data_IF_330678406772
#
_entry.id   IF_330678406772
#
_cell.length_a   1.000
_cell.length_b   1.000
_cell.length_c   1.000
_cell.angle_alpha   90.00
_cell.angle_beta   90.00
_cell.angle_gamma   90.00
#
_symmetry.space_group_name_H-M   'P 1'
#
loop_
_entity.id
_entity.type
_entity.pdbx_description
1 polymer ?
#
# COMPACT_ATOMS: atom_id res chain seq x y z
N UNK A 1 -11.29 -44.80 28.96
CA UNK A 1 -10.98 -44.70 27.20
C UNK A 1 -11.96 -43.61 27.42
N UNK A 2 -11.25 -42.53 26.27
CA UNK A 2 -11.35 -41.03 25.42
C UNK A 2 -13.09 -40.68 25.53
N UNK A 3 -12.92 -39.50 25.87
CA UNK A 3 -12.79 -38.16 25.20
C UNK A 3 -13.75 -37.70 24.45
N UNK A 4 -14.87 -37.03 25.05
CA UNK A 4 -15.49 -35.72 23.92
C UNK A 4 -14.83 -34.46 24.14
N UNK A 5 -13.63 -34.09 22.48
CA UNK A 5 -13.62 -33.01 22.95
C UNK A 5 -14.41 -31.93 22.55
N UNK A 6 -14.51 -30.57 23.68
CA UNK A 6 -15.20 -29.42 23.38
C UNK A 6 -14.43 -28.87 21.70
N UNK A 7 -15.39 -28.77 20.58
CA UNK A 7 -15.44 -27.98 19.69
C UNK A 7 -15.54 -26.28 20.23
N UNK A 8 -14.32 -26.02 20.35
CA UNK A 8 -13.65 -24.78 20.44
C UNK A 8 -14.41 -23.94 19.56
N UNK A 9 -15.75 -22.87 19.64
CA UNK A 9 -15.90 -21.68 18.60
C UNK A 9 -14.72 -21.27 18.87
N UNK A 10 -13.79 -21.35 17.32
CA UNK A 10 -12.38 -20.42 17.51
C UNK A 10 -13.62 -18.97 17.42
N UNK A 11 -13.16 -17.84 18.34
CA UNK A 11 -13.48 -16.94 18.52
C UNK A 11 -12.46 -16.22 17.40
N UNK A 12 -13.14 -15.67 16.19
CA UNK A 12 -12.60 -14.88 15.29
C UNK A 12 -11.46 -13.47 16.29
N UNK A 13 -10.47 -13.51 16.29
CA UNK A 13 -9.62 -12.44 16.64
C UNK A 13 -9.30 -11.69 15.83
N UNK A 14 -9.99 -10.50 16.51
CA UNK A 14 -9.86 -9.24 15.50
C UNK A 14 -8.23 -8.78 15.67
N UNK A 15 -7.41 -9.48 15.18
CA UNK A 15 -5.86 -9.13 15.48
C UNK A 15 -4.80 -9.49 14.34
N UNK A 16 -5.05 -9.86 13.04
CA UNK A 16 -4.30 -9.67 11.75
C UNK A 16 -4.39 -9.00 11.23
N UNK A 17 -2.98 -7.72 11.54
CA UNK A 17 -3.14 -7.06 10.24
C UNK A 17 -3.25 -6.79 8.75
N UNK A 18 -4.00 -6.07 8.01
CA UNK A 18 -4.75 -6.35 7.12
C UNK A 18 -3.70 -5.95 5.96
N UNK A 19 -2.31 -5.15 7.00
CA UNK A 19 -1.38 -4.91 6.17
C UNK A 19 -0.20 -5.24 6.57
N UNK A 20 1.36 -5.32 6.30
CA UNK A 20 2.15 -5.97 6.61
C UNK A 20 2.60 -4.75 7.70
N UNK A 21 3.28 -5.33 9.00
CA UNK A 21 4.48 -4.21 9.86
C UNK A 21 5.29 -4.20 9.38
N UNK A 22 6.10 -3.46 8.41
CA UNK A 22 7.24 -3.27 7.77
C UNK A 22 8.33 -2.51 8.52
N UNK A 23 9.36 -3.34 8.73
CA UNK A 23 10.26 -2.52 9.49
C UNK A 23 11.90 -2.88 8.55
N UNK A 24 12.86 -1.80 8.73
CA UNK A 24 11.87 -0.28 9.09
C UNK A 24 10.81 0.34 8.31
N UNK A 25 10.61 1.49 9.44
CA UNK A 25 8.90 2.24 8.61
C UNK A 25 9.55 2.44 7.16
N UNK A 26 10.69 3.94 7.02
CA UNK A 26 11.27 4.25 6.14
C UNK A 26 11.11 3.33 5.01
N UNK A 27 11.42 3.39 3.62
CA UNK A 27 11.22 2.84 2.57
C UNK A 27 11.95 3.93 1.26
N UNK A 28 12.62 2.91 -0.16
CA UNK A 28 12.89 3.54 -1.17
C UNK A 28 11.27 4.28 -1.39
N UNK A 29 11.58 5.26 -2.30
CA UNK A 29 10.31 5.87 -2.56
C UNK A 29 9.74 5.01 -4.21
N UNK A 30 8.75 5.02 -4.60
CA UNK A 30 8.25 4.00 -6.34
C UNK A 30 9.22 4.15 -7.16
N UNK A 31 9.74 5.27 -7.65
CA UNK A 31 10.48 5.55 -8.47
C UNK A 31 12.35 4.76 -8.61
N UNK A 32 11.92 5.90 -7.09
CA UNK A 32 13.96 5.33 -6.34
C UNK A 32 14.20 3.78 -6.49
N UNK A 33 12.86 2.90 -6.43
CA UNK A 33 12.25 1.24 -6.28
C UNK A 33 12.75 1.11 -7.73
N UNK A 34 11.85 1.40 -8.46
CA UNK A 34 11.51 1.08 -9.81
C UNK A 34 13.18 1.31 -10.70
N UNK A 35 13.92 1.82 -9.82
CA UNK A 35 15.56 2.31 -10.31
C UNK A 35 16.16 0.86 -10.31
N UNK A 36 15.86 0.65 -9.06
CA UNK A 36 16.57 -1.08 -8.82
C UNK A 36 16.77 -2.02 -9.28
N UNK A 37 15.41 -1.99 -9.79
CA UNK A 37 15.10 -2.98 -11.07
C UNK A 37 15.95 -3.09 -12.47
N UNK A 38 17.31 -3.93 -12.53
CA UNK A 38 17.92 -4.74 -13.85
C UNK A 38 16.77 -4.19 -15.29
N UNK A 39 17.54 -3.24 -16.03
CA UNK A 39 17.35 -2.18 -17.38
C UNK A 39 16.13 -1.73 -17.30
N UNK A 40 15.28 -1.09 -15.61
CA UNK A 40 14.51 -0.31 -16.01
C UNK A 40 15.44 1.60 -15.95
N UNK A 41 14.64 2.24 -16.36
CA UNK A 41 15.30 3.40 -16.38
C UNK A 41 14.10 4.67 -16.77
N UNK A 42 14.27 5.95 -16.01
CA UNK A 42 13.61 6.98 -16.20
C UNK A 42 14.14 7.96 -17.32
N UNK A 43 12.88 8.72 -18.14
CA UNK A 43 13.60 9.04 -19.38
C UNK A 43 13.84 10.79 -18.29
N UNK A 44 12.64 11.15 -17.63
CA UNK A 44 13.22 12.53 -16.44
C UNK A 44 12.71 12.18 -15.24
N UNK A 45 13.63 11.08 -14.69
CA UNK A 45 14.06 11.45 -13.44
C UNK A 45 12.50 11.38 -12.60
N UNK A 46 11.25 10.86 -12.84
CA UNK A 46 10.15 10.48 -12.87
C UNK A 46 9.37 9.28 -13.52
N UNK A 47 8.60 8.80 -12.93
CA UNK A 47 7.29 7.76 -13.31
C UNK A 47 6.04 8.53 -14.02
N UNK A 48 5.80 8.00 -15.02
CA UNK A 48 4.40 8.96 -16.11
C UNK A 48 3.67 7.88 -15.55
N UNK A 49 2.74 8.38 -14.00
CA UNK A 49 1.88 7.76 -13.42
C UNK A 49 0.41 8.43 -13.98
N UNK A 50 -0.56 7.44 -15.34
CA UNK A 50 -1.27 7.50 -16.23
C UNK A 50 -2.90 6.69 -16.34
N UNK A 51 -2.41 5.14 -15.27
CA UNK A 51 -3.17 4.69 -15.15
C UNK A 51 -3.70 4.61 -13.59
N UNK A 52 -5.18 4.18 -13.40
CA UNK A 52 -6.10 4.33 -12.41
C UNK A 52 -6.80 3.24 -12.41
N UNK A 53 -6.15 2.41 -12.11
CA UNK A 53 -6.53 0.74 -12.01
C UNK A 53 -6.66 0.65 -10.36
N UNK A 54 -5.82 1.15 -9.74
CA UNK A 54 -5.65 1.13 -8.07
C UNK A 54 -6.05 2.20 -7.71
N UNK A 55 -6.94 2.51 -6.71
CA UNK A 55 -6.79 3.80 -6.42
C UNK A 55 -6.64 3.38 -4.64
N UNK A 56 -6.79 4.09 -3.52
CA UNK A 56 -7.10 4.81 -2.33
C UNK A 56 -8.41 5.19 -2.15
N UNK A 57 -9.48 5.19 -1.74
CA UNK A 57 -10.66 6.07 -2.47
C UNK A 57 -11.00 6.37 -0.69
N UNK A 58 -10.88 6.04 0.54
CA UNK A 58 -11.10 6.74 1.48
C UNK A 58 -9.87 6.20 2.75
N UNK A 59 -9.82 7.32 3.51
CA UNK A 59 -8.87 7.38 4.69
C UNK A 59 -9.82 7.59 5.75
N UNK A 60 -10.14 6.78 6.76
CA UNK A 60 -10.63 7.26 8.43
C UNK A 60 -9.76 7.06 9.51
N UNK A 61 -9.35 8.01 10.30
CA UNK A 61 -8.72 8.07 11.06
C UNK A 61 -9.41 7.37 12.19
N UNK A 62 -8.69 6.43 13.20
CA UNK A 62 -9.25 5.34 13.98
C UNK A 62 -9.25 6.24 15.58
N UNK A 63 -8.22 7.43 15.37
CA UNK A 63 -8.54 8.34 16.56
C UNK A 63 -9.28 9.64 15.51
N UNK A 64 -10.17 10.20 15.57
CA UNK A 64 -10.79 11.53 14.74
C UNK A 64 -10.08 12.82 15.68
N UNK A 65 -8.94 12.27 16.72
CA UNK A 65 -8.49 13.91 17.36
C UNK A 65 -7.28 13.70 17.30
N UNK A 66 -6.30 12.72 16.43
CA UNK A 66 -5.29 12.03 15.72
C UNK A 66 -4.34 13.93 15.59
N UNK A 67 -3.69 14.27 15.69
CA UNK A 67 -2.76 15.87 15.59
C UNK A 67 -1.64 15.67 15.33
N UNK A 68 -0.78 16.50 13.93
CA UNK A 68 0.44 16.29 13.75
C UNK A 68 0.76 18.16 13.37
N UNK A 69 2.31 18.16 13.45
CA UNK A 69 2.36 19.52 12.98
C UNK A 69 3.04 19.83 12.01
N UNK A 70 2.65 20.78 10.91
CA UNK A 70 3.17 20.95 9.41
C UNK A 70 4.81 20.56 9.55
N UNK A 71 4.84 19.82 8.56
CA UNK A 71 6.60 19.34 8.76
C UNK A 71 7.10 18.41 9.17
N UNK A 72 6.44 17.82 9.98
CA UNK A 72 6.95 16.48 10.72
C UNK A 72 6.21 15.17 10.07
N UNK A 73 6.71 14.26 10.23
CA UNK A 73 6.62 12.94 10.18
C UNK A 73 5.68 12.42 11.12
N UNK A 74 4.29 11.86 11.16
CA UNK A 74 3.97 11.60 12.17
C UNK A 74 3.09 10.26 11.35
N UNK A 75 2.64 9.28 12.89
CA UNK A 75 2.19 7.58 12.44
C UNK A 75 0.62 8.07 13.37
N UNK A 76 -0.15 7.31 12.51
CA UNK A 76 -1.77 7.26 13.10
C UNK A 76 -2.31 6.13 12.88
N UNK A 77 -3.60 5.34 13.59
CA UNK A 77 -4.35 4.36 12.83
C UNK A 77 -5.46 4.69 12.26
N UNK A 78 -5.57 4.08 11.37
CA UNK A 78 -7.06 4.73 10.37
C UNK A 78 -7.37 3.51 9.28
N UNK A 79 -8.45 3.48 9.14
CA UNK A 79 -8.69 2.18 8.18
C UNK A 79 -8.98 2.92 7.00
N UNK A 80 -8.25 2.17 5.90
CA UNK A 80 -8.22 2.76 4.34
C UNK A 80 -8.54 1.64 3.43
N UNK A 81 -9.70 2.52 2.72
CA UNK A 81 -10.22 1.64 1.50
C UNK A 81 -9.68 1.45 0.00
N UNK A 82 -9.31 0.64 -0.79
CA UNK A 82 -8.76 -0.14 -1.81
C UNK A 82 -9.48 0.13 -2.60
N UNK A 83 -9.77 0.55 -3.65
CA UNK A 83 -10.49 0.35 -5.24
C UNK A 83 -9.66 -0.32 -6.22
N UNK A 84 -10.22 -1.08 -6.80
CA UNK A 84 -9.48 -1.61 -8.05
C UNK A 84 -10.90 -1.01 -9.27
N UNK A 85 -10.30 -0.47 -10.35
CA UNK A 85 -10.87 -0.61 -11.94
C UNK A 85 -10.42 -1.73 -12.97
N UNK A 86 -10.06 -2.15 -12.50
CA UNK A 86 -9.81 -3.68 -13.19
C UNK A 86 -10.16 -4.87 -12.56
N UNK A 87 -10.43 -6.25 -13.86
CA UNK A 87 -10.65 -7.21 -13.14
C UNK A 87 -9.62 -8.01 -12.46
N UNK A 88 -8.80 -7.39 -12.26
CA UNK A 88 -7.51 -8.22 -11.95
C UNK A 88 -6.35 -7.17 -11.89
N UNK A 89 -5.75 -7.00 -11.00
CA UNK A 89 -4.11 -6.34 -10.69
C UNK A 89 -3.60 -6.98 -9.69
N UNK A 90 -2.24 -7.35 -10.20
CA UNK A 90 -1.61 -8.22 -9.13
C UNK A 90 -0.56 -7.55 -8.45
N UNK A 91 -0.36 -7.94 -6.91
CA UNK A 91 0.81 -6.97 -6.68
C UNK A 91 0.55 -6.02 -5.56
N UNK A 92 -0.09 -5.14 -5.57
CA UNK A 92 -1.21 -3.86 -4.59
C UNK A 92 0.20 -3.45 -3.98
N UNK A 93 1.15 -2.26 -4.24
CA UNK A 93 1.54 -1.64 -2.85
C UNK A 93 1.42 -0.08 -2.99
N UNK A 94 1.54 0.82 -1.76
CA UNK A 94 1.14 2.07 -1.53
C UNK A 94 2.59 2.97 -0.97
N UNK A 95 2.95 3.56 -1.51
CA UNK A 95 4.18 4.30 -1.16
C UNK A 95 3.67 5.89 -0.26
N UNK A 96 3.52 5.86 0.85
CA UNK A 96 3.04 7.32 1.32
C UNK A 96 4.96 8.45 1.39
N UNK A 97 4.73 9.47 1.03
CA UNK A 97 5.78 10.60 1.29
C UNK A 97 6.10 10.85 2.93
N UNK A 98 7.09 10.73 3.35
CA UNK A 98 7.94 10.84 4.36
C UNK A 98 8.42 12.69 4.25
N UNK A 99 8.11 12.93 2.96
CA UNK A 99 8.46 14.44 2.45
C UNK A 99 7.93 15.23 1.45
N UNK A 100 8.44 16.31 1.43
CA UNK A 100 7.63 17.09 0.49
C UNK A 100 7.68 16.24 -1.10
N UNK A 101 8.70 15.49 -1.48
CA UNK A 101 8.36 15.11 -3.13
C UNK A 101 7.54 13.57 -2.98
N UNK A 102 7.18 13.85 -3.94
CA UNK A 102 6.05 12.73 -4.30
C UNK A 102 6.61 11.61 -4.57
N UNK A 103 6.42 10.23 -3.93
CA UNK A 103 7.12 9.12 -4.52
C UNK A 103 7.12 8.40 -6.13
N UNK A 104 6.40 9.11 -6.69
CA UNK A 104 6.75 9.28 -8.18
C UNK A 104 8.15 9.89 -8.51
N UNK A 105 8.79 10.72 -7.90
CA UNK A 105 10.12 11.28 -8.73
C UNK A 105 11.31 11.08 -7.90
N UNK A 106 12.60 10.62 -8.44
CA UNK A 106 13.50 9.93 -8.19
C UNK A 106 13.79 10.90 -7.04
N UNK A 107 14.12 10.26 -5.67
CA UNK A 107 15.19 11.23 -4.70
C UNK A 107 16.30 10.66 -4.20
N UNK A 108 16.92 9.73 -5.15
CA UNK A 108 18.17 9.17 -4.89
C UNK A 108 18.63 8.20 -4.42
N UNK A 109 17.47 7.23 -4.01
CA UNK A 109 17.97 6.38 -3.06
C UNK A 109 18.01 6.06 -1.59
N UNK A 110 17.19 7.80 -1.22
CA UNK A 110 16.83 7.90 0.22
C UNK A 110 15.47 7.29 0.14
N UNK A 111 15.65 7.07 1.55
CA UNK A 111 14.56 6.07 2.45
C UNK A 111 13.39 7.38 2.94
N UNK A 112 12.96 8.31 1.63
CA UNK A 112 11.82 9.33 1.93
C UNK A 112 10.54 8.44 1.57
N UNK A 113 9.99 7.37 2.05
CA UNK A 113 8.64 7.09 1.93
C UNK A 113 8.25 6.01 2.99
N UNK A 114 6.97 5.77 3.98
CA UNK A 114 6.95 4.52 4.23
C UNK A 114 5.69 3.80 3.00
N UNK A 115 5.02 2.43 3.33
CA UNK A 115 4.54 1.48 2.87
C UNK A 115 3.37 0.72 3.33
N UNK A 116 2.09 1.02 2.38
CA UNK A 116 0.99 0.44 2.85
C UNK A 116 1.05 -1.06 1.93
N UNK A 117 1.50 -2.21 2.84
CA UNK A 117 1.80 -3.47 1.53
C UNK A 117 0.31 -4.56 2.11
N UNK A 118 -0.63 -4.39 1.78
CA UNK A 118 -1.98 -5.22 2.29
C UNK A 118 -1.62 -6.85 2.11
N UNK A 119 -1.58 -7.76 3.06
CA UNK A 119 -1.74 -9.26 3.25
C UNK A 119 -2.91 -9.84 2.48
N UNK A 120 -2.16 -10.84 1.45
CA UNK A 120 -3.68 -11.44 0.40
C UNK A 120 -4.63 -12.40 1.60
N UNK A 121 -5.76 -11.52 1.27
CA UNK A 121 -6.74 -12.39 1.98
C UNK A 121 -7.27 -11.28 3.12
N UNK A 122 -6.24 -10.47 3.90
CA UNK A 122 -6.24 -9.44 4.86
C UNK A 122 -7.31 -8.87 5.40
N UNK A 123 -8.07 -8.56 4.77
CA UNK A 123 -8.95 -7.72 4.88
C UNK A 123 -10.49 -8.81 4.77
N UNK A 124 -10.11 -9.88 4.73
CA UNK A 124 -11.29 -10.96 4.17
C UNK A 124 -12.15 -10.65 3.11
N UNK A 125 -12.19 -9.90 2.38
CA UNK A 125 -13.03 -9.34 1.03
C UNK A 125 -12.37 -10.40 0.39
N UNK A 126 -13.28 -11.32 -0.78
CA UNK A 126 -13.21 -11.87 -1.80
C UNK A 126 -12.30 -11.23 -2.97
N UNK A 127 -12.16 -9.94 -2.43
CA UNK A 127 -11.58 -8.64 -3.55
C UNK A 127 -10.15 -8.73 -3.24
N UNK A 128 -9.81 -8.70 -2.13
CA UNK A 128 -8.75 -8.83 -2.08
C UNK A 128 -8.28 -10.40 -1.81
N UNK A 129 -7.36 -11.09 -2.94
CA UNK A 129 -7.22 -12.29 -3.37
C UNK A 129 -5.80 -12.43 -3.19
N UNK A 130 -5.22 -13.29 -3.04
CA UNK A 130 -4.29 -14.65 -3.15
C UNK A 130 -4.17 -15.19 -5.17
N UNK A 131 -3.50 -15.06 -5.71
CA UNK A 131 -3.74 -14.97 -6.89
C UNK A 131 -2.35 -15.48 -7.55
N UNK A 132 -1.10 -15.36 -7.23
CA UNK A 132 -0.33 -16.28 -7.83
C UNK A 132 0.92 -16.73 -6.56
N UNK A 133 0.70 -16.27 -5.39
CA UNK A 133 1.45 -17.25 -3.82
C UNK A 133 2.11 -16.29 -3.57
N UNK A 134 2.34 -15.14 -3.75
CA UNK A 134 3.13 -14.28 -3.48
C UNK A 134 3.07 -13.60 -1.99
N UNK A 135 3.66 -12.23 -1.66
CA UNK A 135 3.84 -11.64 -0.27
C UNK A 135 2.65 -10.66 -0.71
N UNK A 136 2.17 -9.95 -1.62
CA UNK A 136 1.79 -9.00 -1.60
C UNK A 136 -0.20 -9.24 -2.62
N UNK A 137 -1.03 -7.92 -1.39
CA UNK A 137 -2.13 -8.53 -1.81
C UNK A 137 -2.60 -7.72 -3.19
N UNK A 138 -3.49 -8.93 -3.85
CA UNK A 138 -3.86 -8.80 -5.08
C UNK A 138 -5.28 -8.23 -5.32
N UNK A 139 -5.89 -7.36 -6.23
CA UNK A 139 -6.61 -7.00 -5.81
C UNK A 139 -8.20 -7.23 -7.34
N UNK A 140 -9.37 -7.78 -7.14
CA UNK A 140 -10.13 -8.69 -8.20
C UNK A 140 -11.45 -8.17 -8.05
N UNK A 141 -11.80 -7.51 -8.43
CA UNK A 141 -13.52 -7.30 -9.19
C UNK A 141 -14.00 -8.57 -9.63
N UNK A 142 -13.24 -9.52 -9.94
CA UNK A 142 -14.22 -10.70 -10.42
C UNK A 142 -14.36 -11.39 -9.94
N UNK A 143 -13.77 -11.72 -8.73
CA UNK A 143 -14.04 -12.30 -7.65
C UNK A 143 -15.28 -11.88 -6.70
N UNK A 144 -15.03 -10.56 -6.33
CA UNK A 144 -15.61 -10.06 -5.39
C UNK A 144 -16.42 -8.43 -5.50
N UNK A 145 -16.59 -7.48 -4.78
CA UNK A 145 -16.50 -6.06 -4.67
C UNK A 145 -15.78 -5.29 -5.42
N UNK A 146 -15.65 -4.45 -5.71
CA UNK A 146 -14.32 -3.37 -6.39
C UNK A 146 -13.46 -2.85 -5.27
N UNK A 147 -14.13 -2.83 -4.33
CA UNK A 147 -13.16 -2.07 -3.29
C UNK A 147 -12.96 -3.10 -1.93
N UNK A 148 -12.02 -3.19 -1.21
CA UNK A 148 -11.87 -3.61 -0.32
C UNK A 148 -11.62 -2.74 1.57
N UNK A 149 -11.39 -2.83 2.39
CA UNK A 149 -11.07 -1.88 3.84
C UNK A 149 -9.84 -3.00 4.15
N UNK A 150 -8.33 -2.23 4.79
CA UNK A 150 -7.52 -2.82 5.28
C UNK A 150 -8.13 -1.82 6.94
N UNK A 151 -8.67 -2.22 8.06
CA UNK A 151 -9.12 -2.03 9.34
C UNK A 151 -7.61 -1.69 10.40
N UNK A 152 -7.73 -0.54 10.84
CA UNK A 152 -6.98 -0.09 11.77
C UNK A 152 -5.24 -0.36 11.53
N UNK A 153 -5.19 -0.04 9.97
CA UNK A 153 -3.53 0.11 9.83
C UNK A 153 -2.74 1.19 9.82
N UNK A 154 -1.64 0.96 10.49
CA UNK A 154 -0.57 1.83 11.02
C UNK A 154 0.21 2.51 9.52
N UNK A 155 -0.23 4.37 9.52
CA UNK A 155 -0.16 4.78 8.74
C UNK A 155 1.21 5.55 9.13
N UNK A 156 2.16 6.01 8.39
CA UNK A 156 3.11 6.96 8.66
C UNK A 156 3.16 7.76 7.37
N UNK A 157 3.29 9.25 7.46
CA UNK A 157 3.52 9.87 6.47
C UNK A 157 3.58 11.57 7.03
N UNK A 158 4.25 12.11 5.67
CA UNK A 158 4.78 13.56 6.55
C UNK A 158 3.03 14.05 6.14
N UNK A 159 3.22 15.42 7.79
CA UNK A 159 1.92 16.32 7.95
C UNK A 159 2.11 17.54 6.91
N UNK A 160 0.90 17.32 5.78
CA UNK A 160 0.87 18.58 4.94
C UNK A 160 -0.44 19.16 5.03
N UNK A 161 -0.52 19.98 4.66
CA UNK A 161 -2.16 20.96 4.31
C UNK A 161 -2.03 21.74 3.12
N UNK A 162 -1.88 21.54 1.97
CA UNK A 162 -1.58 22.37 0.73
C UNK A 162 -2.96 22.86 0.51
N UNK A 163 -4.04 22.61 0.84
CA UNK A 163 -5.26 23.08 0.81
C UNK A 163 -5.94 24.03 1.55
N UNK A 164 -4.96 24.21 2.76
CA UNK A 164 -5.53 25.03 3.79
C UNK A 164 -7.09 25.04 4.33
N UNK A 165 -7.47 23.44 4.33
CA UNK A 165 -8.46 23.97 5.28
C UNK A 165 -8.35 23.01 6.36
N UNK A 166 -7.06 22.63 7.29
CA UNK A 166 -6.83 22.45 8.42
C UNK A 166 -6.86 21.16 8.58
N UNK A 167 -6.94 20.24 8.16
CA UNK A 167 -6.63 18.99 8.22
C UNK A 167 -5.31 18.31 7.56
N UNK A 168 -4.66 17.38 7.60
CA UNK A 168 -3.29 16.82 7.02
C UNK A 168 -4.13 15.85 6.26
N UNK A 169 -3.11 16.62 4.88
CA UNK A 169 -3.67 15.67 3.12
C UNK A 169 -2.94 14.16 3.74
N UNK A 170 -3.47 13.38 2.99
CA UNK A 170 -3.67 11.90 2.93
C UNK A 170 -2.60 11.73 1.00
N UNK A 171 -1.68 12.02 1.04
CA UNK A 171 -0.75 11.72 0.24
C UNK A 171 -0.71 10.65 -0.34
N UNK A 172 -0.24 9.44 -1.45
CA UNK A 172 0.02 8.47 -1.92
C UNK A 172 0.50 8.31 -3.10
N UNK A 173 1.16 7.17 -3.99
CA UNK A 173 0.84 5.96 -5.02
C UNK A 173 1.27 4.87 -4.89
N UNK A 174 0.27 4.61 -5.62
CA UNK A 174 0.21 3.21 -5.70
C UNK A 174 0.95 2.49 -7.15
N UNK A 175 1.08 1.57 -6.90
CA UNK A 175 1.98 0.53 -8.02
C UNK A 175 1.49 -0.93 -8.27
N UNK A 176 1.56 -1.66 -8.72
CA UNK A 176 0.99 -3.05 -9.61
C UNK A 176 1.54 -3.05 -10.77
N UNK A 177 1.61 -4.94 -10.27
CA UNK A 177 1.72 -5.26 -11.86
C UNK A 177 0.86 -5.73 -12.17
N UNK A 178 0.44 -5.83 -13.72
CA UNK A 178 -0.77 -6.56 -14.92
C UNK A 178 0.19 -8.03 -15.16
N UNK A 179 0.92 -9.09 -14.70
CA UNK A 179 1.37 -9.86 -15.18
C UNK A 179 1.66 -10.83 -13.72
N UNK A 180 1.10 -11.85 -13.56
CA UNK A 180 1.15 -12.92 -12.97
C UNK A 180 2.63 -13.50 -12.47
N UNK A 181 3.01 -13.19 -11.34
CA UNK A 181 4.56 -13.10 -11.29
C UNK A 181 4.74 -13.39 -9.57
N UNK A 182 5.52 -14.38 -9.32
CA UNK A 182 6.33 -14.50 -7.80
C UNK A 182 7.48 -13.20 -8.02
N UNK A 183 7.14 -11.90 -7.95
CA UNK A 183 8.34 -11.03 -7.70
C UNK A 183 7.67 -9.71 -6.78
N UNK A 184 6.77 -10.42 -5.50
CA UNK A 184 6.56 -9.25 -4.29
C UNK A 184 6.53 -9.91 -3.42
N UNK A 185 7.82 -9.08 -2.38
CA UNK A 185 8.77 -9.53 -1.34
C UNK A 185 8.07 -8.70 0.27
N UNK A 186 8.17 -9.17 1.45
CA UNK A 186 8.13 -7.98 2.33
C UNK A 186 9.74 -7.67 2.52
N UNK A 187 10.48 -8.40 2.10
CA UNK A 187 12.12 -8.30 2.41
C UNK A 187 12.50 -7.27 1.65
N UNK A 188 13.90 -6.06 1.94
CA UNK A 188 14.53 -4.74 1.18
C UNK A 188 15.84 -5.18 0.46
N UNK A 189 15.82 -6.35 0.16
CA UNK A 189 16.78 -6.63 -0.98
C UNK A 189 16.29 -7.09 -2.52
N UNK A 190 16.05 -6.09 -3.63
CA UNK A 190 16.71 -4.58 -3.31
C UNK A 190 15.72 -3.49 -2.86
N UNK A 191 14.36 -4.29 -2.75
CA UNK A 191 13.29 -3.02 -1.92
C UNK A 191 11.95 -3.86 -1.75
N UNK A 192 11.24 -3.63 -1.16
CA UNK A 192 9.58 -4.64 -0.75
C UNK A 192 8.81 -3.90 -1.24
N UNK A 193 7.85 -4.18 -1.26
CA UNK A 193 6.29 -4.47 -2.35
C UNK A 193 6.81 -4.79 -3.81
N UNK A 194 6.19 -3.71 -4.00
CA UNK A 194 5.68 -3.93 -6.01
C UNK A 194 6.40 -2.62 -6.35
N UNK A 195 6.70 -3.23 -7.58
CA UNK A 195 7.29 -1.61 -8.49
C UNK A 195 5.92 -1.35 -9.57
N UNK A 196 6.07 -0.21 -10.33
CA UNK A 196 5.15 -0.58 -11.64
C UNK A 196 5.60 -1.18 -12.44
N UNK A 197 4.71 -2.16 -12.82
CA UNK A 197 5.65 -3.49 -14.64
C UNK A 197 6.10 -2.36 -15.31
N UNK A 198 4.96 -1.38 -15.33
CA UNK A 198 5.37 -0.11 -16.41
C UNK A 198 5.54 1.07 -15.85
N UNK A 199 6.12 2.27 -16.90
CA UNK A 199 6.81 3.76 -16.03
C UNK A 199 5.13 4.34 -15.91
N UNK A 200 3.67 3.68 -16.27
CA UNK A 200 2.85 4.22 -16.28
C UNK A 200 1.69 2.88 -15.76
N UNK A 201 1.80 2.40 -15.20
CA UNK A 201 1.04 1.24 -14.35
C UNK A 201 1.26 1.97 -12.51
N UNK A 202 1.18 2.92 -12.40
CA UNK A 202 1.17 3.72 -11.21
C UNK A 202 -0.07 4.47 -11.41
N UNK A 203 -0.26 4.91 -9.71
CA UNK A 203 -1.63 6.16 -9.60
C UNK A 203 -1.33 7.07 -8.71
N UNK A 204 -0.43 8.32 -8.80
CA UNK A 204 -0.15 9.27 -7.54
C UNK A 204 -1.72 10.13 -7.63
N UNK A 205 -1.63 10.32 -6.27
CA UNK A 205 -3.19 11.01 -5.90
C UNK A 205 -1.92 12.52 -5.32
N UNK A 206 -2.53 13.41 -5.41
CA UNK A 206 -2.16 14.83 -5.55
C UNK A 206 -3.17 15.94 -4.86
#
# INVERSE_FOLDING_TARGET
VSSAALYGVTSHSPAQAEAYNLSPTEKLCMADAYLQEPGNSLPRDALNCTANDVEITQVIPVDPNAECNLGDTFSFQADVTVRTNANERYDTTFYLPLTEASPQVVQGNFRNCSMILPVPGGSGETADAQLDGDACGDITKALGPDEYTLLNETITMLCSDNDGDNRADFTYCAAWDNIERDNCTIDEDPYAGQIPNTKSKCNCDT
#
